data_IF_235877260616
#
_entry.id   IF_235877260616
#
_cell.length_a   1.000
_cell.length_b   1.000
_cell.length_c   1.000
_cell.angle_alpha   90.00
_cell.angle_beta   90.00
_cell.angle_gamma   90.00
#
_symmetry.space_group_name_H-M   'P 1'
#
loop_
_entity.id
_entity.type
_entity.pdbx_description
1 polymer ?
#
# COMPACT_ATOMS: atom_id res chain seq x y z
N UNK A 1 18.36 38.55 4.23
CA UNK A 1 17.84 38.65 5.75
C UNK A 1 17.44 36.69 5.31
N UNK A 2 18.59 35.77 5.70
CA UNK A 2 18.92 34.68 5.62
C UNK A 2 18.04 33.79 7.11
N UNK A 3 16.77 32.96 6.34
CA UNK A 3 16.09 32.59 7.81
C UNK A 3 16.60 31.20 8.22
N UNK A 4 16.79 30.97 9.45
CA UNK A 4 17.39 29.93 9.52
C UNK A 4 15.95 28.63 9.73
N UNK A 5 16.01 28.05 9.04
CA UNK A 5 14.79 27.08 9.10
C UNK A 5 15.46 25.79 9.93
N UNK A 6 14.81 25.65 11.44
CA UNK A 6 14.83 24.45 12.20
C UNK A 6 14.36 23.24 11.68
N UNK A 7 14.74 22.11 11.61
CA UNK A 7 14.38 20.71 11.31
C UNK A 7 14.83 20.00 12.67
N UNK A 8 13.69 20.05 13.23
CA UNK A 8 13.84 18.96 14.90
C UNK A 8 13.55 17.67 14.54
N UNK A 9 14.27 16.49 14.30
CA UNK A 9 14.35 15.09 14.45
C UNK A 9 14.65 14.82 15.92
N UNK A 10 13.82 13.94 16.03
CA UNK A 10 14.43 13.22 17.77
C UNK A 10 14.37 11.97 17.47
N UNK A 11 15.51 11.38 17.30
CA UNK A 11 15.84 9.85 17.93
C UNK A 11 16.67 9.74 19.04
N UNK A 12 16.37 8.27 19.57
CA UNK A 12 16.57 7.79 20.58
C UNK A 12 18.01 6.59 20.13
N UNK A 13 18.93 7.11 20.22
CA UNK A 13 20.51 6.46 20.34
C UNK A 13 20.73 5.50 21.18
N UNK A 14 21.33 4.59 21.27
CA UNK A 14 21.73 3.60 22.08
C UNK A 14 22.73 2.97 21.68
N UNK A 15 23.71 2.90 23.16
CA UNK A 15 25.20 2.01 22.43
C UNK A 15 25.17 1.35 22.34
N UNK A 16 25.98 1.01 20.86
CA UNK A 16 25.66 -0.77 20.41
C UNK A 16 27.35 -0.70 20.39
N UNK A 17 27.24 -2.38 21.06
CA UNK A 17 29.08 -2.88 20.66
C UNK A 17 30.07 -2.14 21.42
N UNK A 18 30.25 -1.26 22.75
CA UNK A 18 30.27 -0.60 23.38
C UNK A 18 31.47 0.59 22.77
N UNK A 19 30.89 1.05 21.41
CA UNK A 19 31.13 2.04 20.45
C UNK A 19 30.20 2.93 20.80
N UNK A 20 30.46 4.35 21.54
CA UNK A 20 30.11 5.86 21.86
C UNK A 20 29.66 6.28 20.90
N UNK A 21 28.72 6.75 20.85
CA UNK A 21 27.76 7.39 19.35
C UNK A 21 28.52 7.77 19.27
N UNK A 22 29.17 9.22 17.91
CA UNK A 22 30.23 10.41 17.86
C UNK A 22 29.59 11.77 18.48
N UNK A 23 28.64 11.83 18.78
CA UNK A 23 27.93 12.78 19.67
C UNK A 23 27.34 12.26 21.25
N UNK A 24 28.26 12.42 21.86
CA UNK A 24 27.89 12.20 23.31
C UNK A 24 26.81 13.85 24.04
N UNK A 25 25.68 13.53 23.79
CA UNK A 25 24.54 14.28 24.29
C UNK A 25 23.30 13.64 24.74
N UNK A 26 22.85 13.53 25.69
CA UNK A 26 21.45 13.58 26.27
C UNK A 26 20.60 12.75 25.43
N UNK A 27 19.42 11.16 25.79
CA UNK A 27 18.64 10.15 25.24
C UNK A 27 17.79 10.86 24.95
N UNK A 28 17.46 12.72 24.07
CA UNK A 28 16.60 13.17 23.32
C UNK A 28 17.62 13.52 22.94
N UNK A 29 17.85 13.31 21.34
CA UNK A 29 19.09 14.48 20.65
C UNK A 29 17.62 15.22 19.53
N UNK A 30 17.35 16.10 19.76
CA UNK A 30 16.98 17.74 18.93
C UNK A 30 18.10 18.11 18.02
N UNK A 31 17.79 17.58 17.13
CA UNK A 31 19.44 17.90 15.91
C UNK A 31 18.64 19.26 15.54
N UNK A 32 20.09 20.15 15.38
CA UNK A 32 19.19 21.37 14.58
C UNK A 32 20.20 21.24 13.67
N UNK A 33 19.73 21.44 12.16
CA UNK A 33 20.34 21.38 10.68
C UNK A 33 20.55 22.62 10.52
N UNK A 34 21.15 23.55 10.79
CA UNK A 34 21.28 24.74 10.01
C UNK A 34 21.93 24.59 8.82
N UNK A 35 21.09 24.72 7.68
CA UNK A 35 21.90 24.74 6.42
C UNK A 35 22.33 26.00 6.22
N UNK A 36 23.40 26.33 5.72
CA UNK A 36 23.95 27.34 5.45
C UNK A 36 24.10 27.58 3.75
N UNK A 37 23.74 26.10 3.09
CA UNK A 37 23.32 26.53 1.65
C UNK A 37 22.16 26.20 1.37
N UNK A 38 21.70 26.91 0.09
CA UNK A 38 20.50 26.91 -0.42
C UNK A 38 20.37 25.87 -1.58
N UNK A 39 19.49 24.89 -0.63
CA UNK A 39 18.97 23.64 -1.49
C UNK A 39 17.58 24.03 -2.96
N UNK A 40 17.35 24.89 -3.13
CA UNK A 40 16.27 25.60 -4.20
C UNK A 40 16.66 25.03 -5.39
N UNK A 41 18.63 25.38 -5.67
CA UNK A 41 19.57 24.99 -6.72
C UNK A 41 18.72 23.45 -7.40
N UNK A 42 18.23 22.47 -6.54
CA UNK A 42 18.97 21.44 -6.70
C UNK A 42 17.52 20.61 -7.23
N UNK A 43 16.24 21.50 -7.18
CA UNK A 43 14.72 21.30 -6.68
C UNK A 43 14.02 20.13 -5.84
N UNK A 44 14.71 20.69 -4.98
CA UNK A 44 14.13 19.91 -3.40
C UNK A 44 13.04 20.79 -2.72
N UNK A 45 12.29 20.73 -2.86
CA UNK A 45 11.13 21.72 -1.78
C UNK A 45 11.16 21.55 -0.75
N UNK A 46 10.65 22.65 0.39
CA UNK A 46 10.67 21.83 1.67
C UNK A 46 9.75 22.50 2.62
N UNK A 47 8.82 21.51 3.08
CA UNK A 47 8.15 21.81 3.88
C UNK A 47 8.02 20.47 5.16
N UNK A 48 8.22 20.53 6.35
CA UNK A 48 8.10 19.96 7.59
C UNK A 48 9.23 19.79 8.56
N UNK A 49 8.51 19.14 9.30
CA UNK A 49 9.42 18.76 11.09
C UNK A 49 9.00 17.66 11.57
N UNK A 50 9.45 16.58 12.04
CA UNK A 50 9.06 15.17 12.31
C UNK A 50 9.82 14.70 13.51
N UNK A 51 9.20 13.71 14.39
CA UNK A 51 9.50 12.91 15.39
C UNK A 51 9.33 11.22 15.32
N UNK A 52 9.09 11.12 13.71
CA UNK A 52 8.43 9.53 13.28
C UNK A 52 9.46 8.64 12.55
N UNK A 53 9.05 7.73 13.01
CA UNK A 53 10.08 6.41 12.01
C UNK A 53 9.55 6.40 10.67
N UNK A 54 8.38 6.84 10.27
CA UNK A 54 7.74 6.08 9.48
C UNK A 54 7.90 7.47 8.07
N UNK A 55 8.11 6.42 7.19
CA UNK A 55 8.11 6.78 5.31
C UNK A 55 7.01 6.41 4.58
N UNK A 56 6.16 7.33 4.57
CA UNK A 56 5.16 6.65 3.16
C UNK A 56 5.45 6.89 1.99
N UNK A 57 5.31 5.85 1.42
CA UNK A 57 5.94 6.42 -0.09
C UNK A 57 4.84 5.75 -1.04
N UNK A 58 4.01 6.98 -1.97
CA UNK A 58 2.76 7.30 -2.46
C UNK A 58 3.88 6.43 -3.88
N UNK A 59 3.03 5.28 -4.51
CA UNK A 59 3.75 4.54 -5.91
C UNK A 59 2.54 4.73 -6.90
N UNK A 60 3.06 5.39 -7.90
CA UNK A 60 2.58 5.18 -9.19
C UNK A 60 3.44 4.83 -10.51
N UNK A 61 2.61 4.44 -11.54
CA UNK A 61 3.10 3.90 -13.10
C UNK A 61 2.77 5.13 -13.89
N UNK A 62 3.94 5.13 -14.76
CA UNK A 62 3.85 6.30 -16.05
C UNK A 62 2.81 5.36 -16.90
N UNK A 63 2.38 6.51 -17.58
CA UNK A 63 1.87 5.86 -18.84
C UNK A 63 2.61 6.54 -19.84
N UNK A 64 2.99 5.31 -20.52
CA UNK A 64 3.64 5.64 -21.86
C UNK A 64 3.37 6.40 -22.76
N UNK A 65 2.00 6.94 -22.53
CA UNK A 65 1.23 7.60 -23.66
C UNK A 65 1.46 9.18 -23.72
N UNK A 66 1.26 9.61 -22.36
CA UNK A 66 0.89 10.76 -22.09
C UNK A 66 1.84 11.37 -20.68
N UNK A 67 2.83 10.29 -20.45
CA UNK A 67 3.53 10.75 -19.16
C UNK A 67 2.61 11.33 -18.25
N UNK A 68 0.98 10.94 -17.53
CA UNK A 68 0.76 10.81 -16.84
C UNK A 68 1.31 9.68 -15.44
N UNK A 69 0.88 10.03 -14.11
CA UNK A 69 1.44 9.19 -13.22
C UNK A 69 0.02 8.78 -12.69
N UNK A 70 -0.26 7.25 -12.63
CA UNK A 70 -1.37 6.54 -12.56
C UNK A 70 -1.04 5.24 -10.92
N UNK A 71 -1.71 6.35 -9.89
CA UNK A 71 -1.52 5.82 -8.26
C UNK A 71 -1.83 4.29 -8.77
N UNK A 72 -1.02 3.62 -7.82
CA UNK A 72 -1.18 2.20 -8.02
C UNK A 72 -1.12 1.80 -6.22
N UNK A 73 -0.60 2.55 -5.34
CA UNK A 73 -0.39 2.13 -3.98
C UNK A 73 0.08 2.83 -2.76
N UNK A 74 0.47 2.76 -1.77
CA UNK A 74 1.72 2.89 -1.06
C UNK A 74 2.57 1.85 -0.13
N UNK A 75 3.71 2.73 0.11
CA UNK A 75 4.66 1.62 0.64
C UNK A 75 5.12 2.58 2.08
N UNK A 76 4.81 1.93 3.34
CA UNK A 76 5.25 2.19 4.26
C UNK A 76 6.46 1.72 4.77
N UNK A 77 7.43 2.65 5.53
CA UNK A 77 8.89 2.20 5.60
C UNK A 77 8.79 2.67 6.93
N UNK A 78 9.42 1.68 7.96
CA UNK A 78 9.71 2.17 9.16
C UNK A 78 11.02 2.35 9.20
N UNK A 79 11.58 3.27 9.85
CA UNK A 79 13.19 3.36 9.91
C UNK A 79 14.11 3.18 11.20
N UNK A 80 14.88 2.03 11.00
CA UNK A 80 15.61 1.73 12.80
C UNK A 80 16.95 2.53 12.77
N UNK A 81 16.23 3.52 13.38
CA UNK A 81 17.68 4.47 13.90
C UNK A 81 18.07 4.07 14.86
N UNK A 82 18.08 3.09 15.69
CA UNK A 82 18.78 2.23 16.32
C UNK A 82 19.66 1.33 16.18
N UNK A 83 19.70 0.79 14.89
CA UNK A 83 21.06 -0.12 13.98
C UNK A 83 21.53 0.75 12.88
N UNK A 84 20.52 1.80 12.56
CA UNK A 84 21.68 2.57 11.43
C UNK A 84 21.39 4.29 11.76
N UNK A 85 21.78 4.74 12.67
CA UNK A 85 21.08 6.31 12.99
C UNK A 85 21.54 7.48 11.47
N UNK A 86 22.73 7.03 11.07
CA UNK A 86 23.06 8.02 9.48
C UNK A 86 22.33 7.36 8.39
N UNK A 87 22.26 6.19 8.31
CA UNK A 87 21.28 5.98 7.15
C UNK A 87 19.89 6.59 6.96
N UNK A 88 19.24 6.16 8.10
CA UNK A 88 18.08 6.72 8.40
C UNK A 88 17.81 7.74 8.38
N UNK A 89 18.28 8.91 9.24
CA UNK A 89 18.39 10.12 8.97
C UNK A 89 19.02 10.67 7.96
N UNK A 90 20.05 10.19 7.09
CA UNK A 90 20.12 10.54 5.65
C UNK A 90 18.60 10.01 4.94
N UNK A 91 18.04 8.59 4.80
CA UNK A 91 16.93 8.42 4.42
C UNK A 91 15.82 10.08 4.52
N UNK A 92 15.38 9.68 5.62
CA UNK A 92 14.20 11.19 6.61
C UNK A 92 14.53 12.35 5.70
N UNK A 93 16.01 12.80 6.18
CA UNK A 93 16.47 14.21 5.49
C UNK A 93 15.71 14.32 3.66
N UNK A 94 16.47 13.40 3.00
CA UNK A 94 16.25 13.49 1.55
C UNK A 94 14.50 13.42 1.21
N UNK A 95 13.68 12.84 1.98
CA UNK A 95 12.10 12.47 2.01
C UNK A 95 11.47 13.99 2.22
N UNK A 96 12.18 14.67 3.58
CA UNK A 96 11.81 15.84 4.02
C UNK A 96 11.81 16.90 3.20
N UNK A 97 12.85 17.25 1.94
CA UNK A 97 13.41 17.85 1.05
C UNK A 97 12.57 17.57 -0.02
N UNK A 98 11.98 16.40 -0.20
CA UNK A 98 10.90 16.06 -1.61
C UNK A 98 12.19 15.27 -2.72
N UNK A 99 13.42 15.24 -2.27
CA UNK A 99 14.54 15.03 -3.21
C UNK A 99 13.85 13.78 -3.80
N UNK A 100 13.27 12.49 -3.39
CA UNK A 100 12.45 11.14 -3.68
C UNK A 100 11.30 11.09 -4.74
N UNK A 101 10.85 12.63 -4.25
CA UNK A 101 9.35 12.63 -5.41
C UNK A 101 9.79 13.08 -6.63
N UNK A 102 8.60 12.22 -7.45
CA UNK A 102 9.02 12.24 -8.58
C UNK A 102 10.26 11.19 -9.32
N UNK A 103 11.02 10.33 -8.55
CA UNK A 103 11.80 9.57 -8.43
C UNK A 103 11.65 8.03 -9.10
N UNK A 104 12.49 7.25 -9.82
CA UNK A 104 11.63 6.59 -10.35
C UNK A 104 12.26 5.07 -9.98
N UNK A 105 11.95 3.87 -9.76
CA UNK A 105 12.68 2.44 -9.36
C UNK A 105 13.09 1.70 -11.27
N UNK A 106 14.78 2.24 -10.52
CA UNK A 106 15.00 2.23 -12.08
C UNK A 106 15.90 1.35 -12.25
N UNK A 107 15.73 0.37 -11.19
CA UNK A 107 15.89 -1.18 -11.38
C UNK A 107 15.23 -1.92 -10.56
N UNK A 108 14.91 -3.27 -10.93
CA UNK A 108 14.09 -3.89 -10.61
C UNK A 108 14.32 -5.83 -10.97
N UNK A 109 14.93 -6.25 -9.86
CA UNK A 109 14.84 -8.04 -10.11
C UNK A 109 13.83 -8.77 -8.87
N UNK A 110 13.09 -9.23 -10.12
CA UNK A 110 12.18 -10.32 -9.32
C UNK A 110 12.59 -11.62 -7.97
N UNK A 111 12.31 -12.08 -7.20
CA UNK A 111 13.04 -12.25 -6.44
C UNK A 111 14.53 -11.89 -6.20
N UNK A 112 14.84 -10.86 -5.83
CA UNK A 112 15.94 -9.89 -5.15
C UNK A 112 15.34 -8.69 -4.70
N UNK A 113 15.14 -7.59 -5.39
CA UNK A 113 14.89 -6.40 -4.70
C UNK A 113 14.57 -5.11 -5.83
N UNK A 114 13.63 -4.33 -5.45
CA UNK A 114 13.47 -2.99 -5.96
C UNK A 114 14.18 -1.61 -5.70
N UNK A 115 14.68 -0.96 -6.83
CA UNK A 115 16.12 -0.74 -6.15
C UNK A 115 15.43 1.23 -6.37
N UNK A 116 15.52 2.33 -5.79
CA UNK A 116 15.67 3.46 -5.98
C UNK A 116 16.57 5.02 -5.84
N UNK A 117 16.33 6.02 -5.71
CA UNK A 117 16.52 6.85 -4.65
C UNK A 117 17.32 7.45 -5.48
N UNK A 118 17.96 7.37 -7.07
CA UNK A 118 18.71 8.62 -7.50
C UNK A 118 17.71 9.60 -8.67
N UNK A 119 17.90 10.38 -7.75
CA UNK A 119 17.26 11.64 -7.89
C UNK A 119 18.10 12.65 -8.79
N UNK A 120 19.67 12.39 -8.82
CA UNK A 120 19.76 13.44 -10.14
C UNK A 120 19.91 13.41 -11.48
N UNK A 121 20.30 11.33 -11.83
CA UNK A 121 20.71 11.07 -13.46
C UNK A 121 19.11 9.82 -13.63
N UNK A 122 18.43 9.60 -12.44
CA UNK A 122 17.27 8.74 -12.82
C UNK A 122 17.55 7.59 -13.05
N UNK A 123 18.89 7.00 -13.53
CA UNK A 123 19.48 5.62 -14.29
C UNK A 123 20.26 4.79 -13.08
N UNK A 124 20.61 5.29 -11.70
CA UNK A 124 20.92 4.73 -10.71
C UNK A 124 22.37 4.76 -11.18
N UNK A 125 23.09 5.73 -11.52
CA UNK A 125 24.20 6.69 -11.61
C UNK A 125 24.48 7.68 -10.95
N UNK A 126 23.51 8.14 -10.14
CA UNK A 126 23.70 9.01 -9.34
C UNK A 126 23.15 9.16 -8.11
N UNK A 127 22.56 10.23 -7.15
CA UNK A 127 22.42 10.04 -5.77
C UNK A 127 23.31 10.74 -5.15
N UNK A 128 23.45 11.42 -4.09
CA UNK A 128 24.38 11.73 -2.75
C UNK A 128 23.61 12.34 -1.76
N UNK A 129 24.53 12.06 -0.63
CA UNK A 129 23.87 12.17 1.00
C UNK A 129 22.75 13.57 1.21
N UNK A 130 22.14 13.98 1.75
CA UNK A 130 21.48 14.89 2.60
C UNK A 130 22.35 16.09 2.71
N UNK A 131 23.11 15.21 3.79
CA UNK A 131 24.08 15.87 5.09
C UNK A 131 25.77 15.59 4.97
N UNK A 132 26.26 16.53 5.42
CA UNK A 132 27.69 16.13 5.22
C UNK A 132 28.09 15.04 6.27
N UNK A 133 28.74 13.91 6.35
CA UNK A 133 29.10 12.96 7.05
C UNK A 133 30.56 13.00 6.94
N UNK A 134 31.24 13.86 6.75
CA UNK A 134 32.87 13.61 6.41
C UNK A 134 33.11 12.65 5.24
N UNK A 135 32.70 12.58 4.60
CA UNK A 135 33.29 10.99 3.29
C UNK A 135 33.04 12.62 1.54
N UNK A 136 33.58 11.89 0.89
CA UNK A 136 33.75 12.30 -0.51
C UNK A 136 33.96 11.56 -1.50
N UNK A 137 32.19 10.49 -1.97
CA UNK A 137 33.25 9.64 -2.74
C UNK A 137 33.16 8.17 -2.56
N UNK A 138 33.21 8.34 -1.21
CA UNK A 138 33.58 6.85 -0.36
C UNK A 138 35.08 7.58 0.74
N UNK A 139 35.66 8.86 0.34
CA UNK A 139 37.03 9.08 1.12
C UNK A 139 36.81 9.64 2.17
N UNK A 140 37.59 9.46 2.78
CA UNK A 140 37.45 10.51 4.29
C UNK A 140 38.50 11.72 4.09
N UNK A 141 37.16 12.49 3.91
CA UNK A 141 37.64 14.28 4.13
C UNK A 141 37.28 15.02 5.30
N UNK A 142 38.25 16.28 5.72
CA UNK A 142 37.88 17.36 6.10
C UNK A 142 37.17 18.77 5.76
N UNK A 143 36.63 18.17 4.22
CA UNK A 143 36.48 19.39 3.54
C UNK A 143 35.47 18.90 3.01
N UNK A 144 34.37 19.58 3.16
CA UNK A 144 32.48 19.94 2.92
C UNK A 144 32.92 19.73 1.38
N UNK A 145 33.49 20.49 0.87
CA UNK A 145 33.99 20.88 -0.67
C UNK A 145 34.17 20.05 -2.02
N UNK A 146 34.33 18.77 -1.19
CA UNK A 146 34.70 17.81 -1.71
C UNK A 146 35.41 17.93 -3.13
N UNK A 147 36.86 18.71 -3.19
CA UNK A 147 37.57 19.19 -3.92
C UNK A 147 36.69 19.81 -5.19
N UNK A 148 35.83 20.55 -4.44
CA UNK A 148 35.36 21.56 -5.24
C UNK A 148 33.79 20.81 -6.02
N UNK A 149 33.55 19.63 -5.67
CA UNK A 149 32.13 19.16 -6.53
C UNK A 149 30.87 18.89 -5.78
N UNK A 150 31.43 19.97 -4.40
CA UNK A 150 29.71 20.34 -3.28
C UNK A 150 29.74 19.28 -2.87
N UNK A 151 27.95 19.61 -2.09
CA UNK A 151 27.38 18.05 -1.95
C UNK A 151 26.56 16.96 -3.05
N UNK A 152 27.03 17.49 -4.37
CA UNK A 152 26.87 16.05 -5.24
C UNK A 152 28.05 15.08 -5.03
N UNK A 153 28.98 15.25 -4.22
CA UNK A 153 30.19 14.15 -3.56
C UNK A 153 29.57 13.44 -2.30
N UNK A 154 28.93 14.25 -1.64
CA UNK A 154 28.88 13.73 -0.08
C UNK A 154 28.27 12.30 -0.20
N UNK A 155 29.08 11.29 0.74
CA UNK A 155 28.24 10.23 0.75
C UNK A 155 28.49 9.75 2.32
N UNK A 156 27.80 8.89 2.93
CA UNK A 156 27.46 8.48 3.87
C UNK A 156 28.44 7.68 4.65
N UNK A 157 29.22 7.40 5.84
CA UNK A 157 30.04 5.90 6.72
C UNK A 157 29.05 5.14 6.66
N UNK A 158 29.77 3.97 6.31
CA UNK A 158 28.34 2.21 6.67
C UNK A 158 28.24 2.33 7.99
N UNK A 159 27.01 1.65 8.01
CA UNK A 159 26.50 0.85 9.21
C UNK A 159 26.59 -0.35 9.04
N UNK A 160 27.08 -1.03 7.81
CA UNK A 160 26.48 -2.22 7.25
C UNK A 160 26.74 -3.83 8.42
N UNK A 161 27.65 -3.60 9.63
CA UNK A 161 27.97 -4.48 10.64
C UNK A 161 26.66 -4.25 11.72
N UNK A 162 25.58 -4.10 11.68
CA UNK A 162 24.70 -3.85 12.84
C UNK A 162 23.78 -4.85 12.56
N UNK A 163 24.24 -6.34 12.57
CA UNK A 163 23.62 -7.54 12.80
C UNK A 163 22.18 -7.99 12.13
N UNK A 164 21.75 -6.72 11.39
CA UNK A 164 20.40 -6.99 10.76
C UNK A 164 20.88 -8.00 9.75
N UNK A 165 19.67 -9.03 9.16
CA UNK A 165 20.22 -9.56 7.37
C UNK A 165 18.81 -9.04 6.71
N UNK A 166 19.65 -9.57 5.61
CA UNK A 166 18.32 -8.56 4.27
C UNK A 166 17.53 -10.01 4.71
N UNK A 167 16.65 -10.16 5.18
CA UNK A 167 15.13 -10.82 5.22
C UNK A 167 14.29 -9.70 4.08
N UNK A 168 12.87 -11.21 4.15
CA UNK A 168 12.04 -9.88 2.97
C UNK A 168 11.60 -8.64 3.15
N UNK A 169 11.59 -7.76 2.63
CA UNK A 169 10.57 -6.29 2.64
C UNK A 169 11.70 -5.26 3.68
N UNK A 170 12.92 -5.95 3.66
CA UNK A 170 14.04 -5.10 4.61
C UNK A 170 14.04 -4.05 3.70
N UNK A 171 14.05 -2.77 3.93
CA UNK A 171 14.78 -1.32 3.57
C UNK A 171 16.39 -1.39 3.66
N UNK A 172 16.90 -1.03 2.48
CA UNK A 172 18.77 -1.60 2.72
C UNK A 172 19.45 -0.68 1.53
N UNK A 173 20.46 0.17 2.42
CA UNK A 173 21.39 0.52 1.10
C UNK A 173 21.90 0.53 0.26
N UNK A 174 21.56 1.25 -0.93
CA UNK A 174 22.39 0.78 -1.97
C UNK A 174 23.96 1.64 -2.20
N UNK A 175 24.83 1.04 -2.72
CA UNK A 175 26.28 1.65 -2.87
C UNK A 175 27.42 0.75 -3.23
N UNK A 176 28.29 1.39 -3.82
CA UNK A 176 29.31 0.81 -4.71
C UNK A 176 30.18 -0.51 -3.73
N UNK A 177 30.97 -1.30 -4.39
CA UNK A 177 31.82 -2.50 -3.84
C UNK A 177 32.65 -1.76 -2.94
N UNK A 178 32.91 -0.54 -2.85
CA UNK A 178 33.84 0.73 -1.53
C UNK A 178 33.03 0.90 -0.59
N UNK A 179 33.50 0.75 0.39
CA UNK A 179 32.90 1.18 2.02
C UNK A 179 32.36 2.99 1.78
N UNK A 180 31.46 2.90 2.87
CA UNK A 180 31.37 4.47 2.76
C UNK A 180 30.72 5.50 1.47
N UNK A 181 30.07 4.65 0.14
CA UNK A 181 29.83 5.21 -1.09
C UNK A 181 28.37 5.10 -0.98
N UNK A 182 27.44 5.41 -0.01
CA UNK A 182 26.23 5.30 0.25
C UNK A 182 26.05 7.01 0.08
N UNK A 183 25.12 7.20 -0.76
CA UNK A 183 24.35 8.63 -1.49
C UNK A 183 23.27 8.41 -1.00
N UNK A 184 22.12 8.49 -1.51
CA UNK A 184 20.72 8.35 -1.63
C UNK A 184 19.99 7.22 -2.13
N UNK A 185 20.65 6.45 -2.63
CA UNK A 185 19.63 5.37 -3.79
C UNK A 185 19.68 4.06 -2.86
N UNK A 186 18.60 3.48 -2.26
CA UNK A 186 18.68 2.35 -1.86
C UNK A 186 17.61 1.52 -2.12
N UNK A 187 17.18 0.47 -1.80
CA UNK A 187 16.69 -0.61 -2.33
C UNK A 187 15.72 -1.51 -1.16
N UNK A 188 14.61 -2.03 -1.80
CA UNK A 188 13.67 -2.64 -0.61
C UNK A 188 13.71 -4.20 -1.23
N UNK A 189 14.65 -5.44 -0.38
CA UNK A 189 14.25 -7.00 -0.39
C UNK A 189 12.73 -7.16 -1.24
N UNK A 190 12.79 -8.26 -1.99
CA UNK A 190 11.64 -8.83 -2.15
C UNK A 190 10.66 -10.03 -1.30
N UNK A 191 10.43 -10.39 -1.76
CA UNK A 191 9.35 -12.13 -0.56
C UNK A 191 10.43 -12.90 -0.30
N UNK A 192 11.64 -12.39 -0.78
CA UNK A 192 12.65 -13.69 -0.56
C UNK A 192 14.00 -13.54 -0.10
N UNK A 193 14.64 -14.21 0.77
CA UNK A 193 15.77 -13.15 1.64
C UNK A 193 17.00 -13.39 1.50
N UNK A 194 17.87 -12.41 1.03
CA UNK A 194 18.92 -11.77 0.32
C UNK A 194 19.97 -12.08 1.45
N UNK A 195 20.31 -13.30 2.34
CA UNK A 195 21.48 -13.36 3.45
C UNK A 195 23.02 -12.67 2.56
N UNK A 196 23.27 -13.22 1.32
CA UNK A 196 24.51 -12.80 0.47
C UNK A 196 24.78 -11.44 0.49
N UNK A 197 24.27 -10.81 1.31
CA UNK A 197 24.16 -9.12 0.82
C UNK A 197 24.63 -8.62 2.57
N UNK A 198 24.29 -9.23 3.71
CA UNK A 198 24.16 -9.60 4.97
C UNK A 198 26.01 -8.99 4.95
N UNK A 199 25.96 -7.84 5.82
CA UNK A 199 27.29 -7.58 6.32
C UNK A 199 28.10 -6.52 5.37
N UNK A 200 26.82 -6.31 3.85
CA UNK A 200 28.15 -5.67 2.97
C UNK A 200 26.76 -4.25 2.44
N UNK A 201 26.06 -4.61 3.31
CA UNK A 201 24.81 -3.16 3.09
C UNK A 201 24.02 -2.90 3.93
N UNK A 202 23.68 -1.61 4.65
CA UNK A 202 23.14 -1.10 5.36
C UNK A 202 22.10 -1.33 5.72
N UNK A 203 21.09 -2.19 6.37
CA UNK A 203 19.82 -2.19 6.65
C UNK A 203 19.45 -1.30 7.71
N UNK A 204 18.53 -0.59 7.14
CA UNK A 204 18.22 0.64 7.75
C UNK A 204 16.44 0.88 8.20
N UNK A 205 16.14 0.27 7.73
CA UNK A 205 14.68 -0.09 7.98
C UNK A 205 13.52 -1.08 7.48
N UNK A 206 12.51 -1.78 6.93
CA UNK A 206 11.84 -2.40 6.88
C UNK A 206 10.16 -1.74 6.53
N UNK A 207 9.70 -2.36 5.12
CA UNK A 207 8.31 -2.47 5.06
C UNK A 207 7.40 -2.34 6.17
N UNK A 208 6.74 -2.22 6.26
CA UNK A 208 5.38 -2.21 7.67
C UNK A 208 4.28 -2.23 7.28
N UNK A 209 3.46 -2.05 5.95
CA UNK A 209 3.04 -2.00 5.25
C UNK A 209 3.27 -1.42 3.73
N UNK A 210 2.55 -2.37 2.53
CA UNK A 210 2.39 -1.90 1.30
C UNK A 210 3.67 -3.37 0.27
N UNK A 211 3.52 -4.04 1.28
CA UNK A 211 4.28 -5.50 0.64
C UNK A 211 3.79 -6.02 -0.34
N UNK A 212 2.39 -5.73 -1.22
CA UNK A 212 1.66 -6.41 -2.16
C UNK A 212 1.76 -5.45 -3.06
N UNK A 213 2.17 -4.12 -2.81
CA UNK A 213 2.53 -3.36 -3.61
C UNK A 213 4.31 -3.10 -4.59
N UNK A 214 5.26 -4.02 -3.26
CA UNK A 214 6.41 -4.48 -3.52
C UNK A 214 6.59 -5.57 -4.59
N UNK A 215 5.90 -6.39 -3.80
CA UNK A 215 5.50 -7.65 -5.10
C UNK A 215 4.98 -7.51 -6.15
N UNK A 216 3.80 -6.80 -6.96
CA UNK A 216 3.79 -6.46 -7.80
C UNK A 216 4.57 -5.68 -8.51
N UNK A 217 5.37 -4.33 -7.77
CA UNK A 217 6.88 -3.85 -8.66
C UNK A 217 7.22 -4.84 -8.82
N UNK A 218 8.36 -5.78 -8.04
CA UNK A 218 9.35 -6.77 -8.09
C UNK A 218 8.94 -8.17 -9.32
N UNK A 219 7.51 -8.28 -9.68
CA UNK A 219 7.40 -9.10 -10.59
C UNK A 219 6.73 -8.18 -11.88
N UNK A 220 6.98 -6.93 -12.34
CA UNK A 220 6.87 -6.57 -13.43
C UNK A 220 8.26 -6.67 -14.21
N UNK A 221 7.41 -6.45 -15.70
CA UNK A 221 8.31 -7.09 -16.55
C UNK A 221 9.51 -6.24 -16.55
N UNK A 222 10.69 -6.18 -16.81
CA UNK A 222 12.03 -5.73 -16.88
C UNK A 222 12.70 -5.51 -18.77
N UNK A 223 13.22 -4.42 -18.89
CA UNK A 223 14.05 -4.14 -20.04
C UNK A 223 15.40 -4.54 -19.75
N UNK A 224 16.37 -3.04 -20.68
CA UNK A 224 17.56 -3.10 -20.11
C UNK A 224 18.11 -2.61 -19.09
N UNK A 225 18.85 -3.37 -18.15
CA UNK A 225 19.90 -3.05 -17.19
C UNK A 225 18.67 -3.30 -15.84
N UNK A 226 17.70 -4.04 -16.10
CA UNK A 226 16.67 -4.67 -15.29
C UNK A 226 15.88 -3.50 -14.81
N UNK A 227 15.78 -2.66 -15.71
CA UNK A 227 14.67 -1.19 -15.35
C UNK A 227 12.99 -1.88 -15.76
N UNK A 228 12.18 -1.66 -15.21
CA UNK A 228 10.89 -1.55 -15.45
C UNK A 228 10.52 -1.01 -16.84
N UNK A 229 9.53 -2.08 -17.74
CA UNK A 229 9.25 -1.46 -18.88
C UNK A 229 8.05 -0.13 -18.92
N UNK A 230 7.23 -0.44 -17.37
CA UNK A 230 6.01 0.22 -17.31
C UNK A 230 7.23 1.61 -16.19
N UNK A 231 7.90 2.58 -16.15
CA UNK A 231 8.56 3.22 -15.03
C UNK A 231 6.98 3.29 -13.99
N UNK A 232 7.82 3.01 -12.96
CA UNK A 232 7.26 2.97 -11.47
C UNK A 232 7.74 3.90 -10.57
N UNK A 233 7.49 4.73 -10.27
CA UNK A 233 7.69 6.09 -9.69
C UNK A 233 7.07 6.34 -8.12
N UNK A 234 8.43 7.17 -7.48
CA UNK A 234 7.27 7.51 -5.94
C UNK A 234 6.90 9.11 -6.46
N UNK A 235 5.81 8.99 -6.23
CA UNK A 235 5.22 10.70 -6.85
C UNK A 235 5.60 11.35 -5.21
N UNK A 236 5.63 10.85 -4.28
CA UNK A 236 6.12 11.35 -3.30
C UNK A 236 6.29 10.52 -1.81
N UNK A 237 7.87 10.61 -1.28
CA UNK A 237 7.51 10.50 0.05
C UNK A 237 7.62 11.14 0.89
N UNK A 238 6.49 10.83 2.03
CA UNK A 238 6.45 11.81 3.34
C UNK A 238 6.40 10.93 4.50
N UNK A 239 6.82 11.79 5.65
CA UNK A 239 7.24 11.32 6.87
C UNK A 239 5.84 11.69 7.16
N UNK A 240 5.45 10.37 7.68
CA UNK A 240 3.76 10.60 8.50
C UNK A 240 4.09 10.37 9.99
N UNK A 241 3.15 10.62 10.58
CA UNK A 241 2.71 10.57 12.36
C UNK A 241 1.79 9.82 12.35
N UNK A 242 2.22 8.55 12.80
CA UNK A 242 0.98 7.21 13.18
C UNK A 242 0.37 7.14 11.55
N UNK A 243 0.35 5.49 11.60
CA UNK A 243 0.24 5.17 10.42
C UNK A 243 -1.04 4.03 10.49
N UNK A 244 -2.39 4.03 10.63
CA UNK A 244 -3.54 3.52 10.97
C UNK A 244 -3.45 1.98 9.61
N UNK A 245 -2.53 1.16 10.42
CA UNK A 245 -2.35 -0.10 9.57
C UNK A 245 -3.99 -1.02 9.54
N UNK A 246 -4.93 -0.48 10.36
CA UNK A 246 -5.84 -1.31 10.72
C UNK A 246 -7.16 -0.64 11.18
N UNK A 247 -7.17 0.09 9.73
CA UNK A 247 -8.58 1.15 9.61
C UNK A 247 -9.58 1.33 10.45
N UNK A 248 -10.43 0.21 10.35
CA UNK A 248 -11.53 0.10 11.14
C UNK A 248 -11.32 -0.25 12.22
N UNK A 249 -10.20 -0.70 12.93
CA UNK A 249 -9.68 -1.55 14.44
C UNK A 249 -10.19 -2.59 14.10
N UNK A 250 -10.45 -3.74 13.48
CA UNK A 250 -10.59 -5.42 13.69
C UNK A 250 -10.36 -5.87 14.17
N UNK A 251 -8.73 -5.65 13.72
CA UNK A 251 -7.42 -6.69 14.40
C UNK A 251 -6.75 -7.68 12.97
N UNK A 252 -7.48 -6.96 11.93
CA UNK A 252 -6.89 -7.21 10.42
C UNK A 252 -6.07 -5.99 10.25
N UNK A 253 -4.75 -6.26 9.87
CA UNK A 253 -4.13 -5.03 8.63
C UNK A 253 -4.78 -5.15 7.44
N UNK A 254 -4.72 -3.28 6.69
CA UNK A 254 -5.30 -2.98 5.80
C UNK A 254 -4.79 -3.84 4.63
N UNK A 255 -4.08 -4.69 4.57
CA UNK A 255 -3.48 -5.43 3.24
C UNK A 255 -3.82 -6.56 3.40
N UNK A 256 -3.99 -7.01 4.56
CA UNK A 256 -4.44 -7.89 4.48
C UNK A 256 -6.38 -8.26 4.41
N UNK A 257 -6.81 -7.52 4.73
CA UNK A 257 -8.05 -7.29 4.95
C UNK A 257 -8.94 -6.91 3.78
N UNK A 258 -9.62 -7.69 3.60
CA UNK A 258 -10.83 -7.74 2.31
C UNK A 258 -11.93 -6.80 2.45
N UNK A 259 -12.21 -6.30 3.59
CA UNK A 259 -12.92 -4.93 3.96
C UNK A 259 -12.06 -3.98 5.02
N UNK A 260 -11.18 -2.85 4.37
CA UNK A 260 -9.80 -2.28 5.08
C UNK A 260 -10.94 -1.04 5.78
N UNK A 261 -12.35 -0.49 5.36
CA UNK A 261 -12.64 0.60 6.32
C UNK A 261 -13.86 0.11 6.96
N UNK A 262 -13.99 -1.45 6.93
CA UNK A 262 -15.52 -2.13 7.48
C UNK A 262 -14.67 -3.17 8.23
N UNK A 263 -14.91 -2.81 9.55
CA UNK A 263 -14.85 -4.22 10.82
C UNK A 263 -15.59 -5.91 10.34
N UNK A 264 -14.47 -6.60 9.61
CA UNK A 264 -14.77 -7.90 9.85
C UNK A 264 -13.74 -8.63 10.26
N UNK A 265 -13.42 -9.46 11.20
CA UNK A 265 -12.17 -9.84 12.06
C UNK A 265 -12.41 -11.18 11.42
N UNK A 266 -13.32 -11.72 10.68
CA UNK A 266 -12.89 -13.04 10.23
C UNK A 266 -12.59 -13.12 8.79
N UNK A 267 -12.34 -11.94 8.05
CA UNK A 267 -12.49 -12.12 6.33
C UNK A 267 -13.13 -13.02 5.92
N UNK A 268 -14.61 -13.35 6.10
CA UNK A 268 -15.71 -13.30 5.50
C UNK A 268 -15.44 -13.25 3.77
N UNK A 269 -15.98 -14.20 2.75
CA UNK A 269 -15.77 -13.78 1.12
C UNK A 269 -16.55 -15.08 0.87
N UNK A 270 -17.49 -14.65 0.63
CA UNK A 270 -18.70 -15.87 0.13
C UNK A 270 -18.34 -16.12 -1.44
N UNK A 271 -18.12 -15.39 -2.58
CA UNK A 271 -17.79 -15.55 -3.65
C UNK A 271 -16.76 -15.72 -4.45
N UNK A 272 -15.41 -15.26 -3.29
CA UNK A 272 -13.79 -15.47 -3.61
C UNK A 272 -13.55 -14.46 -4.67
N UNK A 273 -14.34 -13.23 -4.82
CA UNK A 273 -13.64 -12.09 -5.16
C UNK A 273 -12.62 -11.59 -4.97
N UNK A 274 -12.36 -11.52 -3.41
CA UNK A 274 -11.52 -10.87 -2.65
C UNK A 274 -12.18 -9.20 -2.42
N UNK A 275 -13.36 -9.14 -2.35
CA UNK A 275 -14.19 -8.14 -1.23
C UNK A 275 -14.70 -8.93 -0.32
N UNK A 276 -15.23 -8.43 0.94
CA UNK A 276 -15.50 -9.34 2.14
C UNK A 276 -17.08 -9.03 1.76
N UNK A 277 -17.36 -10.29 2.65
CA UNK A 277 -19.12 -9.93 2.81
C UNK A 277 -19.63 -8.69 3.64
N UNK A 278 -18.37 -8.43 4.36
CA UNK A 278 -19.24 -7.46 5.12
C UNK A 278 -18.96 -5.90 4.53
N UNK A 279 -18.21 -5.55 3.24
CA UNK A 279 -18.47 -4.35 2.45
C UNK A 279 -18.53 -4.74 0.98
N UNK A 280 -19.22 -6.18 0.73
CA UNK A 280 -19.83 -6.09 -0.91
C UNK A 280 -21.32 -5.89 -0.54
N UNK A 281 -21.68 -5.78 -2.23
CA UNK A 281 -22.99 -5.29 -1.76
C UNK A 281 -23.78 -6.81 -2.65
N UNK A 282 -23.19 -7.68 -3.43
CA UNK A 282 -23.58 -8.85 -3.70
C UNK A 282 -22.96 -9.98 -3.33
N UNK A 283 -22.86 -10.75 -2.04
CA UNK A 283 -21.84 -11.68 -1.47
C UNK A 283 -21.96 -13.00 -1.94
N UNK A 284 -22.93 -13.30 -2.90
CA UNK A 284 -23.15 -14.70 -3.68
C UNK A 284 -23.15 -14.84 -5.32
N UNK A 285 -22.61 -13.63 -5.73
CA UNK A 285 -22.84 -12.92 -7.25
C UNK A 285 -23.73 -13.49 -8.46
N UNK A 286 -24.61 -13.27 -7.64
CA UNK A 286 -25.90 -13.73 -8.70
C UNK A 286 -26.74 -12.76 -9.24
N UNK A 287 -26.09 -11.42 -8.67
CA UNK A 287 -26.67 -9.99 -9.74
C UNK A 287 -27.73 -9.51 -9.11
N UNK A 288 -28.62 -9.86 -7.57
CA UNK A 288 -29.14 -9.33 -6.58
C UNK A 288 -28.31 -8.83 -5.64
N UNK A 289 -28.83 -7.63 -4.81
CA UNK A 289 -28.21 -7.20 -3.86
C UNK A 289 -28.35 -7.68 -2.69
N UNK A 290 -27.31 -7.67 -1.85
CA UNK A 290 -27.73 -8.30 -0.27
C UNK A 290 -29.13 -7.70 0.10
N UNK A 291 -29.04 -6.76 0.13
CA UNK A 291 -30.25 -6.04 1.02
C UNK A 291 -31.64 -5.90 0.03
N UNK A 292 -31.59 -6.54 -1.06
CA UNK A 292 -33.04 -7.07 -2.06
C UNK A 292 -32.88 -8.65 -1.85
N UNK A 293 -31.78 -8.92 -1.55
CA UNK A 293 -31.92 -10.74 -1.50
C UNK A 293 -32.42 -11.31 -0.39
N UNK A 294 -33.43 -12.31 -0.32
CA UNK A 294 -33.55 -13.39 1.03
C UNK A 294 -32.07 -14.20 1.01
N UNK A 295 -31.90 -14.52 0.12
CA UNK A 295 -30.62 -15.54 0.52
C UNK A 295 -29.30 -14.67 0.07
N UNK A 296 -28.63 -14.08 0.65
CA UNK A 296 -27.49 -13.34 -0.03
C UNK A 296 -26.07 -14.40 0.20
N UNK A 297 -26.67 -15.28 0.57
CA UNK A 297 -24.98 -16.64 0.33
C UNK A 297 -25.96 -17.66 -0.43
N UNK A 298 -26.59 -17.59 -1.23
CA UNK A 298 -27.19 -18.97 -2.02
C UNK A 298 -27.62 -18.57 -3.64
N UNK A 299 -26.66 -18.33 -4.43
CA UNK A 299 -26.84 -18.15 -5.66
C UNK A 299 -27.56 -18.12 -6.89
N UNK A 300 -28.32 -19.47 -6.14
CA UNK A 300 -29.62 -19.84 -6.50
C UNK A 300 -30.85 -20.01 -5.84
N UNK A 301 -30.97 -18.71 -5.15
CA UNK A 301 -32.06 -18.22 -4.66
C UNK A 301 -32.34 -17.29 -3.82
N UNK A 302 -33.28 -16.18 -4.45
CA UNK A 302 -33.01 -14.69 -4.57
C UNK A 302 -34.80 -14.64 -3.44
N UNK A 303 -35.41 -15.25 -2.99
CA UNK A 303 -36.69 -14.64 -2.67
C UNK A 303 -37.50 -15.97 -1.88
N UNK A 304 -38.25 -15.42 -1.04
CA UNK A 304 -39.02 -15.96 0.17
C UNK A 304 -40.19 -15.66 0.25
N UNK A 305 -41.19 -15.92 -0.26
CA UNK A 305 -42.20 -14.86 -0.77
C UNK A 305 -42.99 -15.46 0.32
N UNK A 306 -42.60 -16.22 1.26
CA UNK A 306 -43.92 -16.25 2.36
C UNK A 306 -43.62 -16.20 3.58
N UNK A 307 -41.74 -15.71 3.64
CA UNK A 307 -41.14 -15.44 4.42
C UNK A 307 -40.66 -16.74 5.32
N UNK A 308 -40.86 -17.99 5.45
CA UNK A 308 -40.84 -19.18 5.94
C UNK A 308 -39.11 -19.46 6.21
N UNK A 309 -38.13 -18.92 5.45
CA UNK A 309 -37.04 -19.32 5.46
C UNK A 309 -36.65 -20.41 4.37
N UNK A 310 -37.18 -20.91 3.49
CA UNK A 310 -36.58 -21.93 2.36
C UNK A 310 -36.97 -20.79 1.03
N UNK A 311 -36.18 -20.99 0.17
CA UNK A 311 -36.32 -20.17 -0.97
C UNK A 311 -37.22 -20.71 -2.61
N UNK A 312 -37.41 -20.00 -2.80
CA UNK A 312 -39.12 -20.11 -3.91
C UNK A 312 -38.41 -21.37 -4.38
N UNK A 313 -37.08 -20.92 -5.04
CA UNK A 313 -36.57 -22.76 -5.98
C UNK A 313 -36.34 -23.81 -5.21
N UNK A 314 -36.31 -23.73 -4.08
CA UNK A 314 -36.33 -24.89 -3.26
C UNK A 314 -37.82 -24.95 -2.44
N UNK A 315 -38.65 -24.44 -2.42
CA UNK A 315 -39.82 -24.18 -2.06
C UNK A 315 -41.06 -24.70 -2.83
N UNK A 316 -42.19 -25.47 -2.44
CA UNK A 316 -42.76 -25.85 -3.21
C UNK A 316 -44.69 -25.60 -3.10
N UNK A 317 -44.96 -24.69 -2.03
CA UNK A 317 -45.68 -23.67 -2.01
C UNK A 317 -45.23 -22.31 -1.70
N UNK A 318 -44.85 -21.44 -2.41
CA UNK A 318 -44.10 -20.05 -2.27
C UNK A 318 -44.87 -18.93 -1.56
N UNK A 319 -46.14 -19.37 -1.75
CA UNK A 319 -47.05 -18.51 -0.68
C UNK A 319 -48.14 -18.97 0.45
N UNK A 320 -47.55 -20.43 1.00
CA UNK A 320 -47.95 -21.00 1.80
C UNK A 320 -49.52 -21.23 2.22
N UNK A 321 -50.01 -20.66 0.64
CA UNK A 321 -51.83 -20.84 0.55
C UNK A 321 -52.69 -22.46 0.87
N UNK A 322 -51.31 -23.08 0.96
CA UNK A 322 -51.31 -25.05 1.14
C UNK A 322 -51.94 -25.24 -0.32
N UNK A 323 -51.44 -24.92 -1.77
CA UNK A 323 -51.65 -25.58 -2.37
C UNK A 323 -50.32 -25.25 -3.62
N UNK A 324 -49.66 -26.56 -4.00
CA UNK A 324 -47.52 -26.80 -4.10
C UNK A 324 -48.04 -25.28 -5.90
N UNK A 325 -46.81 -25.05 -5.96
CA UNK A 325 -46.86 -24.11 -7.12
C UNK A 325 -47.00 -24.93 -8.70
N UNK A 326 -46.95 -26.31 -8.63
CA UNK A 326 -46.98 -26.97 -9.65
C UNK A 326 -48.74 -27.17 -9.83
N UNK A 327 -49.29 -26.63 -9.18
CA UNK A 327 -50.53 -26.91 -8.93
C UNK A 327 -51.40 -25.01 -9.23
N UNK A 328 -50.92 -24.18 -8.47
CA UNK A 328 -51.24 -23.15 -8.08
C UNK A 328 -51.05 -21.66 -9.89
N UNK A 329 -51.98 -21.57 -9.97
CA UNK A 329 -51.95 -20.43 -10.83
C UNK A 329 -51.27 -18.95 -11.08
N UNK A 330 -51.05 -18.69 -9.68
CA UNK A 330 -50.55 -17.70 -9.13
C UNK A 330 -49.93 -18.15 -7.81
N UNK A 331 -48.62 -18.91 -7.82
CA UNK A 331 -47.69 -19.02 -6.65
C UNK A 331 -47.36 -17.84 -6.11
N UNK A 332 -47.17 -16.82 -6.09
CA UNK A 332 -46.90 -15.64 -5.43
C UNK A 332 -48.62 -14.54 -4.91
N UNK A 333 -49.31 -15.39 -4.91
CA UNK A 333 -50.64 -14.32 -3.99
C UNK A 333 -51.13 -15.43 -3.40
N UNK A 334 -50.77 -15.49 -2.03
CA UNK A 334 -51.78 -16.59 -1.19
C UNK A 334 -53.25 -16.38 -1.09
N UNK A 335 -53.65 -15.11 -1.91
CA UNK A 335 -55.04 -14.76 -2.12
C UNK A 335 -56.19 -15.40 -3.48
N UNK A 336 -55.04 -16.11 -4.28
CA UNK A 336 -55.37 -16.41 -5.43
C UNK A 336 -54.85 -17.95 -5.64
N UNK A 337 -55.56 -18.48 -6.45
CA UNK A 337 -55.03 -19.81 -7.11
C UNK A 337 -55.27 -20.26 -8.15
N UNK A 338 -56.49 -19.49 -8.82
CA UNK A 338 -57.07 -20.10 -9.83
C UNK A 338 -56.84 -19.45 -11.10
N UNK A 339 -56.42 -19.41 -12.15
CA UNK A 339 -56.90 -18.46 -13.85
C UNK A 339 -57.49 -19.55 -14.74
N UNK A 340 -58.95 -19.48 -14.58
CA UNK A 340 -59.78 -20.24 -15.09
C UNK A 340 -60.03 -20.35 -16.63
N UNK A 341 -59.58 -18.95 -17.37
CA UNK A 341 -59.76 -19.05 -18.80
C UNK A 341 -58.17 -18.61 -19.61
N UNK A 342 -56.89 -18.74 -18.42
CA UNK A 342 -55.80 -18.52 -19.10
C UNK A 342 -55.51 -17.06 -19.76
N UNK A 343 -56.26 -15.84 -19.10
CA UNK A 343 -56.10 -14.80 -19.40
C UNK A 343 -54.54 -14.05 -18.46
N UNK A 344 -54.02 -14.84 -17.07
CA UNK A 344 -53.34 -14.35 -16.58
C UNK A 344 -54.06 -13.26 -15.36
N UNK A 345 -55.22 -12.62 -15.20
CA UNK A 345 -56.12 -12.57 -13.88
C UNK A 345 -56.92 -13.66 -13.21
N UNK A 346 -56.62 -13.79 -11.93
CA UNK A 346 -56.74 -14.74 -11.38
C UNK A 346 -58.38 -14.46 -11.00
N UNK A 347 -59.00 -15.61 -10.56
CA UNK A 347 -60.68 -15.57 -10.32
C UNK A 347 -61.09 -14.51 -9.48
N UNK A 348 -60.51 -14.02 -8.64
CA UNK A 348 -61.16 -13.15 -7.39
C UNK A 348 -60.71 -11.94 -7.51
N UNK A 349 -60.02 -11.26 -8.59
CA UNK A 349 -59.88 -10.20 -9.22
C UNK A 349 -60.35 -9.99 -10.72
N UNK A 350 -60.47 -11.27 -11.56
CA UNK A 350 -61.59 -11.74 -12.73
C UNK A 350 -63.02 -11.51 -12.42
N UNK A 351 -63.48 -10.66 -13.52
CA UNK A 351 -64.97 -10.61 -13.42
C UNK A 351 -65.69 -11.60 -14.61
N UNK A 352 -64.45 -11.86 -15.74
CA UNK A 352 -65.79 -12.88 -15.97
C UNK A 352 -64.12 -14.26 -16.32
N UNK A 353 -64.21 -15.04 -15.30
CA UNK A 353 -63.61 -16.59 -15.01
C UNK A 353 -63.79 -17.19 -15.96
N UNK A 354 -64.88 -17.28 -16.49
CA UNK A 354 -64.53 -18.16 -18.24
C UNK A 354 -64.12 -18.03 -19.26
N UNK A 355 -64.21 -16.32 -19.79
CA UNK A 355 -63.54 -15.71 -20.69
C UNK A 355 -64.98 -15.98 -21.98
N UNK A 356 -65.84 -16.03 -21.62
CA UNK A 356 -67.11 -15.86 -22.51
C UNK A 356 -67.82 -14.54 -23.17
N UNK A 357 -67.44 -13.52 -22.49
CA UNK A 357 -67.56 -11.71 -22.73
C UNK A 357 -68.92 -11.57 -22.13
N UNK A 358 -69.32 -12.40 -20.95
CA UNK A 358 -70.40 -11.98 -19.97
C UNK A 358 -69.83 -12.19 -18.24
N UNK A 359 -70.04 -11.21 -17.55
CA UNK A 359 -69.66 -10.88 -16.50
C UNK A 359 -70.11 -11.90 -15.70
N UNK A 360 -69.60 -12.39 -14.39
CA UNK A 360 -69.97 -13.68 -13.54
C UNK A 360 -70.94 -12.88 -12.53
N UNK A 361 -72.00 -13.62 -12.11
CA UNK A 361 -73.07 -13.47 -11.38
C UNK A 361 -73.08 -13.35 -10.11
#
# INVERSE_FOLDING_TARGET
MQGNRTITVSAQVQELNNVPPPNTASSQVTTFIEFDYDYSANGCTTEATTTHSFIQMQIGTLNATDNSTQHVGNITLELNYSAAPIHAENFALLSIMGCYDNTTFHRVIDNFMIQGGDFTNYDGTGGHAASWQGFCNGQASNNSSCSGSGSNAWTIPSEANNGLSHSPYVLSMAKTAAPNTAGSQFFIVDDAPQNHLDSAHTVFGEVVDGTSVVDSISAMTTGQYDRPVVDVVIERAIVVSGVDFDTDSDGVNNEADNCPDDANPNQEDFDSDNMGDACDDDNDNDLVNNSDDAFPFDVTETSDFDGDGIGDNADADDDNDGLNDTEDAFDNDANETTDTDGDGIGNNADADDDGDGIVDE
#
